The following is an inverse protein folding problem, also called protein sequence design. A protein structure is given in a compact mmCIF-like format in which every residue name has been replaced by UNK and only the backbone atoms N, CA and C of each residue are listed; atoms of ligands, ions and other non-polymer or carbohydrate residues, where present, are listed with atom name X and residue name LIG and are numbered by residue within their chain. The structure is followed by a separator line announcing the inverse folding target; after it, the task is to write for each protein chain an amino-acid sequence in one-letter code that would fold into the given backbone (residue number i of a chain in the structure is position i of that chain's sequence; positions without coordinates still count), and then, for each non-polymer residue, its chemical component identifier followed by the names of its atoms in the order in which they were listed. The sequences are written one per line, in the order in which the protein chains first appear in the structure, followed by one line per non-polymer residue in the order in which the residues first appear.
data_IF_411520866834
#
_entry.id   IF_411520866834
#
_cell.length_a   1.000
_cell.length_b   1.000
_cell.length_c   1.000
_cell.angle_alpha   90.00
_cell.angle_beta   90.00
_cell.angle_gamma   90.00
#
_symmetry.space_group_name_H-M   'P 1'
#
loop_
_entity.id
_entity.type
_entity.pdbx_description
1 polymer ?
#
# COMPACT_ATOMS: atom_id res chain seq x y z
N UNK A 1 1.58 -23.75 9.80
CA UNK A 1 1.23 -22.40 10.71
C UNK A 1 2.47 -22.08 11.71
N UNK A 2 2.93 -21.07 11.96
CA UNK A 2 4.09 -20.30 13.23
C UNK A 2 3.68 -19.42 14.30
N UNK A 3 4.35 -19.39 14.81
CA UNK A 3 4.14 -18.97 16.39
C UNK A 3 5.29 -17.70 16.19
N UNK A 4 5.31 -16.23 16.70
CA UNK A 4 5.76 -15.72 17.00
C UNK A 4 5.65 -14.19 18.01
N UNK A 5 6.49 -13.89 18.42
CA UNK A 5 6.64 -12.94 19.59
C UNK A 5 6.38 -11.29 18.72
N UNK A 6 7.10 -11.56 17.77
CA UNK A 6 7.59 -9.94 16.92
C UNK A 6 6.45 -9.75 15.82
N UNK A 7 5.49 -11.26 15.36
CA UNK A 7 4.65 -11.25 14.01
C UNK A 7 5.70 -11.55 12.47
N UNK A 8 6.78 -11.56 12.77
CA UNK A 8 8.19 -12.22 11.96
C UNK A 8 8.23 -13.70 11.73
N UNK A 9 8.61 -13.71 10.27
CA UNK A 9 9.10 -15.48 10.85
C UNK A 9 10.34 -15.49 11.16
N UNK A 10 11.40 -15.07 11.30
CA UNK A 10 12.51 -14.90 11.32
C UNK A 10 12.64 -15.04 13.51
N UNK A 11 12.93 -15.89 13.80
CA UNK A 11 13.43 -16.27 15.17
C UNK A 11 11.78 -17.21 15.84
N UNK A 12 10.83 -17.18 14.80
CA UNK A 12 10.07 -18.22 15.31
C UNK A 12 9.88 -19.90 14.99
N UNK A 13 8.75 -19.99 15.83
CA UNK A 13 8.94 -21.69 15.77
C UNK A 13 7.40 -21.59 14.87
N UNK A 14 7.73 -23.07 14.08
CA UNK A 14 6.63 -23.01 13.00
C UNK A 14 6.10 -24.70 12.99
N UNK A 15 4.86 -25.45 12.65
CA UNK A 15 4.40 -26.81 12.27
C UNK A 15 3.97 -26.36 10.75
N UNK A 16 4.92 -27.25 10.10
CA UNK A 16 4.84 -27.45 8.56
C UNK A 16 4.29 -29.21 8.34
N UNK A 17 3.10 -29.23 7.25
CA UNK A 17 2.96 -29.90 7.23
C UNK A 17 2.61 -30.38 5.59
N UNK A 18 3.21 -31.15 4.93
CA UNK A 18 2.56 -31.60 3.40
C UNK A 18 2.15 -32.99 3.03
N UNK A 19 1.37 -33.37 1.92
CA UNK A 19 0.69 -34.42 1.66
C UNK A 19 1.59 -34.35 0.38
N UNK A 20 2.39 -36.40 0.64
CA UNK A 20 3.44 -36.65 -0.67
C UNK A 20 2.34 -36.72 -1.79
N UNK A 21 3.10 -37.56 -2.74
CA UNK A 21 2.54 -37.82 -4.38
C UNK A 21 1.52 -38.91 -3.90
N UNK A 22 2.09 -39.84 -3.06
CA UNK A 22 1.86 -41.21 -2.65
C UNK A 22 0.37 -41.00 -1.41
N UNK A 23 0.25 -39.64 -1.21
CA UNK A 23 -0.83 -39.72 -0.31
C UNK A 23 -0.90 -39.84 1.42
N UNK A 24 1.13 -39.86 1.58
CA UNK A 24 1.21 -39.78 2.92
C UNK A 24 0.88 -38.44 3.32
N UNK A 25 0.52 -38.26 4.44
CA UNK A 25 0.80 -36.81 5.11
C UNK A 25 2.34 -36.57 6.29
N UNK A 26 3.11 -36.12 6.05
CA UNK A 26 4.03 -35.58 7.05
C UNK A 26 3.92 -33.90 7.84
N UNK A 27 3.99 -34.25 8.95
CA UNK A 27 4.16 -32.97 9.94
C UNK A 27 5.22 -32.62 10.28
N UNK A 28 6.05 -31.49 10.52
CA UNK A 28 7.26 -31.52 11.36
C UNK A 28 6.99 -29.81 11.56
N UNK A 29 7.96 -29.77 12.98
CA UNK A 29 8.34 -28.73 13.73
C UNK A 29 9.64 -27.88 12.75
N UNK A 30 9.47 -26.85 12.72
CA UNK A 30 10.85 -25.89 12.27
C UNK A 30 10.66 -24.79 13.14
N UNK A 31 12.95 -24.45 13.73
CA UNK A 31 12.88 -23.21 13.68
C UNK A 31 13.19 -22.49 12.42
N UNK A 32 12.73 -21.27 12.22
CA UNK A 32 12.83 -20.37 11.52
C UNK A 32 14.04 -19.25 11.65
N UNK A 33 15.17 -19.56 11.87
CA UNK A 33 16.75 -18.70 12.10
C UNK A 33 16.35 -17.52 11.06
N UNK A 34 16.36 -18.11 9.72
CA UNK A 34 17.04 -16.86 9.03
C UNK A 34 15.69 -17.08 7.15
N UNK A 35 16.13 -16.22 6.55
CA UNK A 35 15.77 -16.30 5.04
C UNK A 35 16.64 -17.26 4.47
N UNK A 36 17.25 -17.80 4.55
CA UNK A 36 18.23 -18.49 4.01
C UNK A 36 17.79 -20.34 4.24
N UNK A 37 17.65 -21.43 3.42
CA UNK A 37 17.40 -22.91 3.75
C UNK A 37 17.99 -23.22 5.00
N UNK A 38 19.31 -23.12 5.16
CA UNK A 38 20.44 -23.43 6.00
C UNK A 38 19.71 -22.69 7.39
N UNK A 39 19.02 -21.82 7.79
CA UNK A 39 18.83 -21.07 8.79
C UNK A 39 17.47 -21.82 9.52
N UNK A 40 16.80 -22.97 8.30
CA UNK A 40 15.33 -22.43 8.63
C UNK A 40 15.40 -24.33 8.62
N UNK A 41 15.50 -24.75 10.24
CA UNK A 41 16.07 -25.90 10.66
C UNK A 41 14.56 -26.75 11.22
N UNK A 42 14.41 -28.04 10.53
CA UNK A 42 13.55 -29.22 10.70
C UNK A 42 13.99 -29.64 12.20
N UNK A 43 12.83 -30.12 13.13
CA UNK A 43 12.61 -30.79 14.41
C UNK A 43 13.44 -30.28 15.27
N UNK A 44 13.52 -28.58 15.20
CA UNK A 44 14.07 -27.67 16.06
C UNK A 44 12.85 -26.78 16.26
N UNK A 45 12.75 -25.75 17.51
CA UNK A 45 11.99 -25.02 17.53
C UNK A 45 11.95 -24.76 19.17
N UNK A 46 10.57 -23.86 19.59
CA UNK A 46 9.99 -23.91 20.93
C UNK A 46 8.96 -24.56 21.13
N UNK A 47 8.55 -25.11 20.22
CA UNK A 47 6.40 -25.71 20.41
C UNK A 47 7.18 -26.60 21.09
N UNK A 48 6.40 -27.46 21.66
CA UNK A 48 6.02 -28.83 22.43
C UNK A 48 4.86 -29.23 21.36
N UNK A 49 4.75 -29.97 20.60
CA UNK A 49 3.40 -30.92 19.75
C UNK A 49 3.38 -32.16 20.82
N UNK A 50 2.07 -32.37 20.98
CA UNK A 50 1.61 -33.31 21.66
C UNK A 50 1.95 -34.86 20.86
N UNK A 51 2.48 -36.02 21.87
CA UNK A 51 2.82 -37.16 21.02
C UNK A 51 1.39 -37.36 20.03
N UNK A 52 1.59 -38.17 19.09
CA UNK A 52 0.26 -38.65 18.26
C UNK A 52 -0.83 -37.30 18.19
N UNK A 53 -0.68 -36.10 17.89
CA UNK A 53 -2.16 -35.01 18.00
C UNK A 53 -1.80 -34.27 16.23
N UNK A 54 -0.64 -35.12 15.52
CA UNK A 54 -0.61 -34.50 14.45
C UNK A 54 -1.29 -35.17 13.17
N UNK A 55 -1.65 -34.50 12.26
CA UNK A 55 -2.91 -34.51 11.24
C UNK A 55 -2.80 -33.90 9.75
N UNK A 56 -2.31 -34.67 8.79
CA UNK A 56 -2.68 -33.89 7.64
C UNK A 56 -3.03 -34.50 6.68
N UNK A 57 -3.86 -33.92 6.16
CA UNK A 57 -5.09 -34.61 4.91
C UNK A 57 -5.42 -33.32 3.70
N UNK A 58 -5.62 -33.94 2.63
CA UNK A 58 -5.59 -32.73 1.55
C UNK A 58 -6.89 -33.67 1.05
N UNK A 59 -8.15 -32.65 0.73
CA UNK A 59 -9.47 -33.21 0.66
C UNK A 59 -9.63 -31.76 -0.46
N UNK A 60 -10.63 -31.69 -1.55
CA UNK A 60 -11.04 -31.46 -2.57
C UNK A 60 -10.53 -29.86 -2.77
N UNK A 61 -9.00 -29.82 -3.13
CA UNK A 61 -8.20 -28.59 -2.97
C UNK A 61 -7.63 -27.95 -1.83
N UNK A 62 -8.29 -28.91 -0.42
CA UNK A 62 -8.19 -28.28 0.48
C UNK A 62 -7.06 -28.89 1.63
N UNK A 63 -5.78 -28.33 2.04
CA UNK A 63 -5.11 -29.06 2.87
C UNK A 63 -5.97 -29.14 4.75
N UNK A 64 -5.83 -29.74 5.02
CA UNK A 64 -6.16 -29.91 6.73
C UNK A 64 -4.99 -30.09 7.53
N UNK A 65 -4.63 -29.16 8.13
CA UNK A 65 -3.94 -29.75 9.16
C UNK A 65 -4.03 -29.43 10.97
N UNK A 66 -3.94 -30.98 11.40
CA UNK A 66 -4.70 -30.62 12.96
C UNK A 66 -3.06 -30.60 13.53
N UNK A 67 -2.67 -30.30 15.01
CA UNK A 67 -1.69 -30.28 15.96
C UNK A 67 -2.46 -29.73 17.32
N UNK A 68 -1.90 -30.42 18.30
CA UNK A 68 -2.14 -29.54 19.56
C UNK A 68 -0.59 -29.41 20.43
N UNK A 69 -0.63 -28.35 20.88
CA UNK A 69 0.44 -28.06 21.49
C UNK A 69 0.10 -28.06 23.20
N UNK A 70 1.23 -28.79 23.60
CA UNK A 70 1.33 -27.88 25.08
C UNK A 70 1.82 -27.05 25.85
N UNK A 71 1.06 -25.84 26.26
CA UNK A 71 1.59 -24.96 26.42
C UNK A 71 0.29 -24.48 27.50
N UNK A 72 0.72 -23.26 28.50
CA UNK A 72 0.26 -22.91 29.26
C UNK A 72 -0.73 -21.38 28.71
N UNK A 73 -0.03 -20.93 28.13
CA UNK A 73 -0.29 -19.77 27.22
C UNK A 73 0.08 -19.73 25.70
N UNK A 74 -0.61 -19.64 25.09
CA UNK A 74 -0.41 -19.94 23.47
C UNK A 74 0.02 -18.22 23.02
N UNK A 75 1.02 -18.19 22.04
CA UNK A 75 1.45 -17.00 21.67
C UNK A 75 0.08 -16.62 20.58
N UNK A 76 -0.38 -15.44 20.93
CA UNK A 76 -1.30 -14.38 20.17
C UNK A 76 -1.15 -14.44 18.88
N UNK A 77 0.25 -13.98 18.18
CA UNK A 77 0.89 -13.76 17.03
C UNK A 77 0.89 -15.18 15.52
N UNK A 78 -0.06 -14.97 15.18
CA UNK A 78 -0.02 -16.63 14.38
C UNK A 78 0.26 -16.28 12.67
N UNK A 79 0.91 -16.77 12.62
CA UNK A 79 1.56 -16.93 10.60
C UNK A 79 1.15 -17.99 10.32
N UNK A 80 0.70 -17.46 9.29
CA UNK A 80 0.30 -18.32 8.43
C UNK A 80 0.34 -18.41 6.90
N UNK A 81 1.23 -19.63 6.31
CA UNK A 81 2.18 -19.64 4.82
C UNK A 81 1.61 -20.60 4.33
N UNK A 82 1.67 -20.43 3.03
CA UNK A 82 1.76 -21.32 2.05
C UNK A 82 2.82 -21.94 0.97
N UNK A 83 3.38 -23.05 0.66
CA UNK A 83 4.51 -23.52 0.09
C UNK A 83 4.72 -23.34 -1.52
N UNK A 84 5.27 -23.28 -2.01
CA UNK A 84 5.20 -23.36 -3.43
C UNK A 84 4.22 -25.03 -3.88
N UNK A 85 3.28 -24.90 -5.64
CA UNK A 85 2.90 -25.90 -5.73
C UNK A 85 4.20 -27.07 -6.02
N UNK A 86 3.77 -27.95 -5.95
CA UNK A 86 4.55 -29.15 -6.23
C UNK A 86 5.94 -29.12 -5.53
N UNK A 87 6.78 -28.29 -5.01
CA UNK A 87 7.54 -28.28 -4.09
C UNK A 87 7.26 -29.11 -2.89
N UNK A 88 7.56 -29.93 -2.43
CA UNK A 88 7.45 -30.70 -1.17
C UNK A 88 8.95 -31.01 -0.23
N UNK A 89 9.14 -30.77 0.84
CA UNK A 89 10.67 -31.20 1.51
C UNK A 89 10.95 -33.03 1.48
N UNK A 90 11.86 -33.00 1.32
CA UNK A 90 12.32 -34.35 1.25
C UNK A 90 13.27 -35.08 2.36
N UNK A 91 13.82 -35.78 2.86
CA UNK A 91 14.75 -36.60 3.45
C UNK A 91 16.01 -36.39 2.85
N UNK A 92 16.90 -36.00 3.49
CA UNK A 92 17.29 -36.45 4.64
C UNK A 92 17.16 -35.07 5.50
N UNK A 93 17.53 -34.07 5.02
CA UNK A 93 16.99 -32.41 5.58
C UNK A 93 15.62 -31.73 5.90
N UNK A 94 15.30 -32.35 4.97
CA UNK A 94 13.44 -31.53 4.76
C UNK A 94 13.48 -29.89 4.83
N UNK A 95 14.22 -29.64 3.81
CA UNK A 95 14.51 -27.93 3.95
C UNK A 95 13.07 -27.42 3.24
N UNK A 96 12.88 -26.29 3.79
CA UNK A 96 11.59 -25.60 3.03
C UNK A 96 11.92 -24.74 1.90
N UNK A 97 11.13 -24.85 0.77
CA UNK A 97 11.43 -23.88 0.10
C UNK A 97 10.36 -22.14 0.48
N UNK A 98 11.12 -20.82 -0.17
CA UNK A 98 10.50 -20.23 -0.03
C UNK A 98 8.71 -20.42 -0.32
N UNK A 99 7.95 -19.34 0.85
CA UNK A 99 6.58 -19.49 0.45
C UNK A 99 6.40 -18.88 -0.50
N UNK A 100 5.08 -18.89 -1.28
CA UNK A 100 4.29 -18.69 -1.99
C UNK A 100 3.49 -16.84 -1.44
N UNK A 101 3.18 -17.41 -0.15
CA UNK A 101 2.18 -16.42 0.58
C UNK A 101 2.31 -16.66 2.26
N UNK A 102 2.07 -15.30 2.65
CA UNK A 102 2.59 -15.24 4.43
C UNK A 102 1.29 -14.59 4.49
N UNK A 103 0.91 -14.34 5.86
CA UNK A 103 -0.02 -13.54 6.59
C UNK A 103 0.45 -13.47 7.97
N UNK A 104 0.73 -12.48 8.70
CA UNK A 104 0.76 -12.53 10.65
C UNK A 104 -0.62 -12.08 11.01
N UNK A 105 -1.08 -12.63 12.14
CA UNK A 105 -2.65 -12.51 12.31
C UNK A 105 -1.97 -12.36 13.90
N UNK A 106 -3.29 -11.58 14.60
CA UNK A 106 -3.20 -11.83 16.40
C UNK A 106 -4.64 -12.36 15.98
N UNK A 107 -4.46 -13.45 17.10
CA UNK A 107 -5.35 -14.61 16.97
C UNK A 107 -5.90 -14.50 18.97
N UNK A 108 -7.09 -14.19 19.36
CA UNK A 108 -7.84 -13.86 20.29
C UNK A 108 -8.02 -15.31 21.04
N UNK A 109 -7.40 -16.15 21.63
CA UNK A 109 -8.10 -18.09 21.94
C UNK A 109 -9.58 -17.41 22.80
N UNK A 110 -9.61 -16.17 23.38
CA UNK A 110 -10.66 -16.62 24.23
C UNK A 110 -12.10 -15.99 23.30
N UNK A 111 -12.03 -15.18 22.22
CA UNK A 111 -13.33 -14.86 22.02
C UNK A 111 -13.42 -15.38 20.15
N UNK A 112 -11.97 -15.92 20.00
CA UNK A 112 -11.83 -17.03 18.74
C UNK A 112 -11.97 -16.00 17.48
N UNK A 113 -11.30 -14.61 17.76
CA UNK A 113 -11.68 -13.70 16.78
C UNK A 113 -9.56 -13.35 16.19
N UNK A 114 -9.48 -13.35 15.11
CA UNK A 114 -8.31 -13.21 14.51
C UNK A 114 -7.89 -11.72 13.35
N UNK A 115 -7.22 -11.07 13.79
CA UNK A 115 -6.88 -9.78 13.25
C UNK A 115 -5.81 -9.90 12.78
N UNK A 116 -5.53 -9.31 11.34
CA UNK A 116 -4.41 -9.40 10.50
C UNK A 116 -4.05 -7.58 10.37
N UNK A 117 -2.69 -8.29 11.79
CA UNK A 117 -1.76 -6.93 11.79
C UNK A 117 -0.59 -7.20 10.70
N UNK A 118 -1.54 -6.74 9.54
CA UNK A 118 0.13 -6.35 8.55
C UNK A 118 1.03 -5.26 8.96
N UNK A 119 2.11 -5.68 9.35
CA UNK A 119 2.93 -5.20 9.68
C UNK A 119 3.79 -3.55 9.15
N UNK A 120 2.73 -3.76 7.93
CA UNK A 120 3.11 -2.13 7.03
C UNK A 120 1.58 -1.87 6.62
N UNK A 121 0.30 -1.96 7.11
CA UNK A 121 -0.84 -1.32 7.45
C UNK A 121 -0.97 0.59 7.46
N UNK A 122 -0.05 0.43 8.82
CA UNK A 122 -0.46 2.17 8.95
C UNK A 122 0.40 2.55 7.94
N UNK A 123 1.55 2.11 7.44
CA UNK A 123 2.06 2.93 6.70
C UNK A 123 1.60 2.77 5.22
N UNK A 124 1.58 1.64 4.68
CA UNK A 124 -0.08 1.74 3.85
C UNK A 124 -1.30 2.67 3.31
N UNK A 125 -1.46 2.91 4.70
CA UNK A 125 -2.20 3.60 5.02
C UNK A 125 -2.24 5.14 4.72
N UNK A 126 -1.18 5.33 5.34
CA UNK A 126 -0.40 6.72 5.77
C UNK A 126 -0.07 7.42 4.08
N UNK A 127 0.64 6.08 3.26
CA UNK A 127 1.13 6.83 2.06
C UNK A 127 -0.41 6.93 1.07
N UNK A 128 -0.95 6.20 1.16
CA UNK A 128 -2.50 6.36 0.67
C UNK A 128 -3.19 7.93 1.09
N UNK A 129 -3.40 8.05 1.97
CA UNK A 129 -4.03 9.29 2.62
C UNK A 129 -3.15 10.75 2.25
N UNK A 130 -1.90 10.27 2.15
CA UNK A 130 -0.82 11.69 1.98
C UNK A 130 -1.13 11.75 0.72
N UNK A 131 -1.30 10.94 -0.33
CA UNK A 131 -1.36 11.05 -1.76
C UNK A 131 -2.55 12.07 -2.22
N UNK A 132 -4.13 10.80 -1.75
CA UNK A 132 -5.25 11.22 -1.85
C UNK A 132 -5.65 12.69 -1.37
N UNK A 133 -5.13 12.95 -0.15
CA UNK A 133 -5.37 14.37 0.09
C UNK A 133 -4.74 15.83 -0.66
N UNK A 134 -3.17 15.28 -1.06
CA UNK A 134 -2.01 16.21 -1.43
C UNK A 134 -2.23 16.32 -3.33
N UNK A 135 -2.30 15.39 -4.26
CA UNK A 135 -1.59 15.26 -5.30
C UNK A 135 -3.49 14.91 -5.69
N UNK A 136 -4.40 14.16 -4.93
CA UNK A 136 -5.49 13.55 -5.36
C UNK A 136 -6.83 14.85 -4.95
N UNK A 137 -6.90 15.80 -4.15
CA UNK A 137 -7.63 16.78 -3.56
C UNK A 137 -7.01 18.16 -3.53
N UNK A 138 -6.01 18.39 -2.59
CA UNK A 138 -5.49 19.81 -2.95
C UNK A 138 -4.95 20.49 -4.15
N UNK A 139 -4.38 19.47 -5.10
CA UNK A 139 -4.00 20.19 -6.20
C UNK A 139 -5.15 20.56 -6.93
N UNK A 140 -6.48 19.82 -7.01
CA UNK A 140 -7.58 20.24 -7.61
C UNK A 140 -8.04 21.62 -7.15
N UNK A 141 -8.41 22.04 -5.21
CA UNK A 141 -8.83 22.99 -4.77
C UNK A 141 -7.75 24.32 -4.92
N UNK A 142 -6.38 24.11 -4.78
CA UNK A 142 -5.47 24.90 -5.53
C UNK A 142 -5.69 25.83 -6.94
N UNK A 143 -5.90 24.62 -7.91
CA UNK A 143 -6.52 25.11 -9.19
C UNK A 143 -7.36 25.74 -9.23
N UNK A 144 -8.72 25.61 -8.76
CA UNK A 144 -9.65 26.03 -8.48
C UNK A 144 -9.58 27.79 -8.11
N UNK A 145 -9.09 27.76 -7.01
CA UNK A 145 -8.66 29.17 -6.50
C UNK A 145 -7.90 30.28 -7.46
N UNK A 146 -6.85 29.52 -8.33
CA UNK A 146 -6.43 29.85 -9.17
C UNK A 146 -6.71 30.26 -10.50
N UNK A 147 -7.91 30.05 -10.64
CA UNK A 147 -8.94 29.95 -12.23
C UNK A 147 -10.27 30.65 -12.21
N UNK A 148 -10.74 30.97 -10.40
CA UNK A 148 -12.38 31.19 -10.30
C UNK A 148 -12.55 32.40 -9.06
N UNK A 149 -10.53 32.66 -8.19
CA UNK A 149 -11.17 34.14 -7.35
C UNK A 149 -10.08 34.92 -8.11
N UNK A 150 -9.53 35.41 -9.08
CA UNK A 150 -8.72 36.16 -9.65
C UNK A 150 -9.44 37.46 -9.27
N UNK A 151 -10.47 38.17 -9.09
CA UNK A 151 -11.05 39.57 -8.71
C UNK A 151 -10.58 39.44 -7.40
N UNK A 152 -10.47 38.93 -6.67
CA UNK A 152 -9.56 38.97 -5.11
C UNK A 152 -7.59 39.09 -5.51
N UNK A 153 -7.34 40.13 -6.25
CA UNK A 153 -5.99 40.41 -6.09
C UNK A 153 -5.84 40.96 -5.22
N UNK A 154 -4.72 41.05 -4.07
CA UNK A 154 -3.83 39.84 -5.10
C UNK A 154 -3.68 38.18 -3.91
N UNK A 155 -5.08 38.21 -2.63
CA UNK A 155 -5.37 37.09 -2.69
C UNK A 155 -5.44 35.78 -3.53
N UNK A 156 -6.14 35.75 -4.70
CA UNK A 156 -6.24 34.39 -4.94
C UNK A 156 -4.60 34.01 -5.12
N UNK A 157 -3.92 34.86 -5.36
CA UNK A 157 -2.46 34.10 -5.28
C UNK A 157 -1.66 33.57 -4.66
N UNK A 158 -1.63 34.31 -3.16
CA UNK A 158 -1.72 33.85 -2.00
C UNK A 158 -1.95 32.02 -1.90
N UNK A 159 -3.38 32.66 -2.03
CA UNK A 159 -4.58 31.10 -1.72
C UNK A 159 -3.50 30.35 -2.36
N UNK A 160 -3.49 30.48 -3.93
CA UNK A 160 -3.11 29.54 -4.26
C UNK A 160 -1.78 28.74 -4.54
N UNK A 161 -0.66 29.59 -4.54
CA UNK A 161 0.36 29.23 -3.49
C UNK A 161 0.81 28.61 -2.51
N UNK A 162 -0.18 28.85 -1.25
CA UNK A 162 0.01 28.43 -0.38
C UNK A 162 -0.80 26.68 0.17
N UNK A 163 -2.19 26.66 -0.99
CA UNK A 163 -2.76 25.27 -1.44
C UNK A 163 -1.55 24.61 -1.51
N UNK A 164 -1.09 25.31 -3.20
CA UNK A 164 -0.14 24.48 -4.07
C UNK A 164 1.20 23.55 -3.10
N UNK A 165 1.68 24.53 -2.47
CA UNK A 165 2.77 24.64 -1.39
C UNK A 165 2.66 23.64 -0.97
N UNK A 166 1.26 23.70 0.15
CA UNK A 166 0.90 22.57 1.25
C UNK A 166 0.78 21.31 0.19
N UNK A 167 0.14 21.19 -0.78
CA UNK A 167 -0.34 20.15 -1.22
C UNK A 167 1.44 19.42 -1.67
N UNK A 168 2.03 20.14 -2.15
CA UNK A 168 3.05 19.80 -2.64
C UNK A 168 4.27 18.57 -1.28
N UNK A 169 4.20 19.72 -0.45
CA UNK A 169 5.06 18.99 0.38
C UNK A 169 4.26 18.04 1.04
N UNK A 170 3.17 17.62 1.34
CA UNK A 170 2.33 16.90 1.83
C UNK A 170 2.79 15.05 0.18
N UNK A 171 2.34 15.50 -0.64
CA UNK A 171 2.97 14.81 -1.62
C UNK A 171 3.93 14.25 -1.92
N UNK A 172 5.26 14.68 -1.26
CA UNK A 172 6.42 14.81 -1.42
C UNK A 172 6.30 13.76 -0.36
N UNK A 173 6.23 13.91 0.69
CA UNK A 173 5.84 12.98 1.93
C UNK A 173 5.64 11.45 1.46
N UNK A 174 4.51 11.81 1.11
CA UNK A 174 3.47 10.69 0.30
C UNK A 174 4.48 9.87 -0.86
N UNK A 175 5.10 10.37 -1.54
CA UNK A 175 5.88 9.75 -2.33
C UNK A 175 7.23 8.79 -1.41
N UNK A 176 7.91 9.86 -0.89
CA UNK A 176 8.62 9.14 -0.14
C UNK A 176 8.19 7.77 0.59
N UNK A 177 7.29 8.04 1.46
CA UNK A 177 6.65 6.88 2.32
C UNK A 177 6.09 5.60 0.96
N UNK A 178 5.98 5.79 0.11
CA UNK A 178 5.49 4.90 -0.70
C UNK A 178 6.89 4.27 -1.28
N UNK A 179 8.30 4.72 -1.52
CA UNK A 179 8.96 4.54 -1.67
C UNK A 179 9.68 2.68 -0.38
N UNK A 180 9.72 3.52 0.94
CA UNK A 180 9.73 3.08 1.77
C UNK A 180 8.50 1.88 1.85
N UNK A 181 7.88 2.18 1.75
CA UNK A 181 6.83 0.60 1.63
C UNK A 181 7.09 0.04 0.48
N UNK A 182 7.33 0.23 -0.61
CA UNK A 182 7.79 -0.55 -1.45
C UNK A 182 8.70 -1.81 -1.00
N UNK A 183 9.94 -1.13 -0.58
CA UNK A 183 11.29 -2.27 0.38
C UNK A 183 10.70 -2.60 1.30
N UNK A 184 9.80 -2.16 1.42
CA UNK A 184 10.21 -3.55 2.87
C UNK A 184 8.47 -3.69 2.80
N UNK A 185 7.85 -4.13 1.41
CA UNK A 185 6.80 -5.32 1.06
C UNK A 185 7.48 -5.85 0.22
N UNK A 186 8.66 -5.75 -0.71
CA UNK A 186 9.01 -6.81 -1.82
C UNK A 186 8.06 -6.14 -2.78
N UNK A 187 7.34 -5.52 -3.20
CA UNK A 187 5.88 -5.09 -3.84
C UNK A 187 5.92 -4.79 -5.16
N UNK A 188 5.48 -5.59 -6.07
CA UNK A 188 5.64 -4.91 -7.55
C UNK A 188 4.89 -4.33 -8.49
N UNK A 189 5.01 -2.95 -7.54
CA UNK A 189 4.57 -1.37 -8.39
C UNK A 189 4.65 -1.41 -9.47
N UNK A 190 5.00 -1.36 -10.44
CA UNK A 190 6.29 -0.28 -11.16
C UNK A 190 5.37 0.53 -12.18
N UNK A 191 4.05 -0.06 -12.32
CA UNK A 191 3.24 1.28 -12.94
C UNK A 191 2.54 2.21 -12.18
N UNK A 192 2.58 2.17 -11.15
CA UNK A 192 2.20 2.92 -10.16
C UNK A 192 3.43 3.88 -9.40
N UNK A 193 4.57 3.48 -9.69
CA UNK A 193 5.50 4.05 -9.32
C UNK A 193 6.17 4.80 -10.19
N UNK A 194 6.07 4.22 -11.53
CA UNK A 194 6.64 5.22 -12.57
C UNK A 194 5.45 6.53 -12.62
N UNK A 195 4.02 6.39 -12.74
CA UNK A 195 3.57 7.35 -12.61
C UNK A 195 3.37 7.97 -11.35
N UNK A 196 3.83 7.84 -10.16
CA UNK A 196 3.96 8.42 -9.17
C UNK A 196 5.08 9.49 -9.15
N UNK A 197 6.69 9.14 -9.85
CA UNK A 197 7.51 9.69 -9.86
C UNK A 197 7.24 10.62 -11.21
N UNK A 198 6.89 10.43 -12.11
CA UNK A 198 6.43 11.27 -13.38
C UNK A 198 5.42 12.24 -12.74
N UNK A 199 4.66 12.14 -11.90
CA UNK A 199 3.57 13.25 -11.41
C UNK A 199 4.83 14.25 -10.17
N UNK A 200 5.28 13.36 -9.78
CA UNK A 200 6.52 14.04 -9.05
C UNK A 200 7.26 15.47 -10.07
N UNK A 201 7.83 15.02 -10.72
CA UNK A 201 8.66 15.50 -11.77
C UNK A 201 7.80 16.63 -12.42
N UNK A 202 6.53 16.25 -13.00
CA UNK A 202 5.82 17.47 -13.47
C UNK A 202 5.98 18.14 -12.33
N UNK A 203 5.83 17.94 -10.81
CA UNK A 203 5.23 19.21 -10.10
C UNK A 203 6.08 19.61 -9.59
N UNK A 204 7.46 19.39 -9.38
CA UNK A 204 9.23 20.62 -9.52
C UNK A 204 8.74 21.01 -10.85
N UNK A 205 8.45 20.77 -12.13
CA UNK A 205 8.49 21.52 -13.11
C UNK A 205 7.17 22.56 -12.85
N UNK A 206 6.13 22.63 -12.54
CA UNK A 206 5.41 23.55 -11.69
C UNK A 206 5.75 24.51 -10.89
N UNK A 207 6.80 24.42 -9.72
CA UNK A 207 7.30 24.53 -8.62
C UNK A 207 8.34 25.40 -9.26
N UNK A 208 8.92 25.18 -10.51
CA UNK A 208 10.06 25.90 -10.82
C UNK A 208 9.66 27.07 -12.03
N UNK A 209 7.98 26.72 -12.71
CA UNK A 209 7.47 27.63 -13.20
C UNK A 209 7.05 29.43 -12.48
N UNK A 210 7.17 28.96 -11.17
CA UNK A 210 6.93 30.10 -10.32
C UNK A 210 8.02 31.16 -10.18
N UNK A 211 9.02 30.53 -10.13
CA UNK A 211 10.54 31.22 -10.26
C UNK A 211 10.83 32.06 -11.56
N UNK A 212 10.06 31.33 -12.70
CA UNK A 212 10.41 32.08 -14.11
C UNK A 212 8.97 32.95 -14.29
N UNK A 213 8.74 32.98 -13.40
CA UNK A 213 6.92 33.83 -13.62
C UNK A 213 7.59 35.24 -14.22
N UNK A 214 6.88 35.29 -15.67
CA UNK A 214 7.47 36.86 -16.38
C UNK A 214 6.55 37.96 -15.56
N UNK A 215 6.99 38.57 -15.94
CA UNK A 215 6.15 40.15 -15.73
C UNK A 215 4.68 40.63 -16.17
N UNK A 216 3.65 40.75 -15.50
CA UNK A 216 2.37 41.07 -16.38
C UNK A 216 2.66 41.83 -17.63
N UNK A 217 2.91 42.84 -17.86
CA UNK A 217 3.54 43.13 -19.04
C UNK A 217 4.15 42.92 -19.92
N UNK A 218 4.56 41.52 -19.70
CA UNK A 218 5.43 40.78 -20.97
C UNK A 218 4.99 40.06 -21.81
N UNK A 219 5.16 39.85 -23.35
CA UNK A 219 4.93 38.82 -24.09
C UNK A 219 4.98 37.26 -23.74
N UNK A 220 5.80 37.46 -22.93
CA UNK A 220 6.14 35.69 -22.57
C UNK A 220 5.77 35.21 -22.19
N UNK A 221 4.87 36.08 -21.32
CA UNK A 221 3.65 36.15 -19.99
C UNK A 221 2.68 34.81 -20.52
N UNK A 222 2.28 34.92 -21.76
CA UNK A 222 1.66 34.25 -22.65
C UNK A 222 1.70 33.14 -22.67
N UNK A 223 2.92 32.59 -23.11
CA UNK A 223 3.47 31.53 -23.47
C UNK A 223 4.02 30.43 -21.71
N UNK A 224 4.07 31.40 -20.68
CA UNK A 224 4.45 30.88 -19.17
C UNK A 224 2.71 30.53 -19.15
N UNK A 225 1.78 31.14 -19.22
CA UNK A 225 0.35 30.55 -18.79
C UNK A 225 0.39 29.82 -19.79
N UNK A 226 0.35 29.04 -20.48
CA UNK A 226 -0.10 28.30 -21.44
C UNK A 226 0.39 26.87 -20.90
N UNK A 227 2.20 26.38 -20.46
CA UNK A 227 2.87 25.75 -20.19
C UNK A 227 2.33 25.47 -18.24
N UNK A 228 1.79 26.67 -17.68
CA UNK A 228 1.67 26.47 -16.00
C UNK A 228 0.51 25.95 -16.10
N UNK A 229 -0.68 26.98 -17.15
CA UNK A 229 -2.08 25.76 -17.11
C UNK A 229 -2.17 24.65 -17.44
N UNK A 230 -1.46 24.52 -18.57
CA UNK A 230 -2.26 22.93 -18.75
C UNK A 230 -1.57 21.93 -18.71
N UNK A 231 -0.13 22.32 -18.14
CA UNK A 231 1.16 21.38 -17.29
C UNK A 231 0.21 20.94 -15.95
N UNK A 232 -0.33 22.06 -15.20
CA UNK A 232 -1.17 21.63 -14.01
C UNK A 232 -1.92 21.01 -13.89
N UNK A 233 -2.86 21.12 -15.15
CA UNK A 233 -4.41 20.00 -15.64
C UNK A 233 -3.49 18.56 -16.37
N UNK A 234 -2.38 18.66 -16.18
CA UNK A 234 -2.23 17.13 -17.15
C UNK A 234 -1.60 16.54 -15.84
N UNK A 235 -0.97 17.18 -14.66
CA UNK A 235 -0.46 16.54 -13.71
C UNK A 235 -1.88 16.02 -12.88
N UNK A 236 -2.83 16.88 -12.62
CA UNK A 236 -3.84 16.73 -11.77
C UNK A 236 -4.38 15.08 -12.34
N UNK A 237 -4.76 15.14 -13.66
CA UNK A 237 -5.49 14.12 -14.40
C UNK A 237 -4.67 12.86 -14.04
N UNK A 238 -3.60 12.86 -14.16
CA UNK A 238 -2.36 11.75 -14.22
C UNK A 238 -2.34 11.36 -12.74
N UNK A 239 -2.47 12.60 -11.36
CA UNK A 239 -2.68 12.09 -10.26
C UNK A 239 -3.99 11.53 -9.72
N UNK A 240 -5.26 11.87 -10.38
CA UNK A 240 -6.18 11.37 -10.34
C UNK A 240 -6.62 9.83 -10.45
N UNK A 241 -5.96 9.15 -11.66
CA UNK A 241 -6.24 8.39 -12.24
C UNK A 241 -5.11 7.50 -11.55
N UNK A 242 -3.87 7.85 -11.02
CA UNK A 242 -2.76 7.10 -10.35
C UNK A 242 -3.22 7.21 -8.47
N UNK A 243 -3.97 8.05 -8.34
CA UNK A 243 -4.65 7.99 -7.12
C UNK A 243 -5.34 6.51 -7.04
N UNK A 244 -6.51 6.30 -7.87
CA UNK A 244 -7.10 5.14 -7.99
C UNK A 244 -6.85 4.26 -8.25
N UNK A 245 -6.00 3.90 -9.02
CA UNK A 245 -4.82 3.00 -9.47
C UNK A 245 -3.35 2.84 -7.90
N UNK A 246 -4.18 3.31 -7.21
CA UNK A 246 -2.79 2.97 -6.08
C UNK A 246 -4.02 2.36 -5.15
N UNK A 247 -5.27 2.61 -4.93
CA UNK A 247 -6.39 2.32 -4.64
C UNK A 247 -7.16 0.76 -4.64
N UNK A 248 -6.59 0.70 -5.83
CA UNK A 248 -6.98 -1.10 -6.30
C UNK A 248 -5.67 -1.47 -6.09
N UNK A 249 -4.85 -1.23 -5.93
CA UNK A 249 -3.39 -2.18 -5.74
C UNK A 249 -3.58 -2.74 -4.05
N UNK A 250 -4.42 -1.60 -3.12
CA UNK A 250 -4.76 -1.90 -1.90
C UNK A 250 -5.24 -3.12 -1.16
N UNK A 251 -5.74 -3.59 -2.38
CA UNK A 251 -6.60 -4.99 -1.86
C UNK A 251 -7.89 -5.35 -0.99
N UNK A 252 -7.42 -5.00 0.50
CA UNK A 252 -8.12 -4.85 1.82
C UNK A 252 -9.15 -4.20 1.71
N UNK A 253 -9.48 -3.22 1.43
CA UNK A 253 -10.42 -2.23 1.38
C UNK A 253 -10.76 -1.57 0.10
N UNK A 254 -9.67 -1.24 -0.21
CA UNK A 254 -10.07 -1.06 -2.12
C UNK A 254 -11.89 -0.11 -2.59
N UNK A 255 -12.42 -0.56 -2.80
CA UNK A 255 -14.12 -0.94 -3.13
C UNK A 255 -14.77 0.53 -2.31
N UNK A 256 -14.44 0.76 -0.81
CA UNK A 256 -14.74 2.23 0.07
C UNK A 256 -13.85 3.35 -0.25
N UNK A 257 -12.44 3.07 -0.18
CA UNK A 257 -11.71 3.84 -0.08
C UNK A 257 -12.15 4.68 -1.84
N UNK A 258 -12.00 3.74 -3.04
CA UNK A 258 -12.48 4.31 -4.48
C UNK A 258 -13.31 5.05 -4.30
N UNK A 259 -14.98 4.36 -3.65
CA UNK A 259 -16.36 4.95 -3.93
C UNK A 259 -16.01 6.43 -3.07
N UNK A 260 -15.37 6.53 -1.44
CA UNK A 260 -15.24 7.67 -1.17
C UNK A 260 -14.44 8.84 -2.12
N UNK A 261 -12.98 8.47 -2.46
CA UNK A 261 -12.17 9.78 -3.22
C UNK A 261 -12.95 9.60 -4.56
N UNK A 262 -13.67 8.71 -5.30
CA UNK A 262 -15.05 9.23 -6.40
C UNK A 262 -15.96 10.05 -6.22
N UNK A 263 -16.48 9.82 -4.72
CA UNK A 263 -17.76 11.26 -4.10
C UNK A 263 -16.66 12.31 -4.45
N UNK A 264 -15.80 12.47 -3.53
CA UNK A 264 -14.81 13.92 -3.59
C UNK A 264 -14.75 14.76 -5.01
N UNK A 265 -14.23 13.87 -5.42
CA UNK A 265 -13.83 13.99 -6.85
C UNK A 265 -14.52 14.54 -7.86
N UNK A 266 -16.07 13.64 -7.70
CA UNK A 266 -17.11 14.04 -8.44
C UNK A 266 -17.60 15.69 -7.59
N UNK A 267 -18.12 15.83 -6.68
CA UNK A 267 -18.12 17.64 -5.83
C UNK A 267 -17.25 18.28 -6.51
N UNK A 268 -15.93 18.18 -6.41
CA UNK A 268 -14.82 18.98 -6.55
C UNK A 268 -14.93 19.14 -8.31
N UNK A 269 -15.12 18.37 -9.08
CA UNK A 269 -15.86 18.56 -10.87
C UNK A 269 -16.89 19.26 -10.78
N UNK A 270 -18.50 18.87 -10.08
CA UNK A 270 -19.76 19.88 -10.04
C UNK A 270 -19.31 20.74 -9.86
N UNK A 271 -18.44 21.56 -8.64
CA UNK A 271 -17.94 23.02 -8.10
C UNK A 271 -17.68 23.52 -9.21
N UNK A 272 -17.01 23.09 -9.88
CA UNK A 272 -15.88 23.43 -11.22
C UNK A 272 -16.73 23.94 -12.53
N UNK A 273 -17.57 23.25 -12.85
CA UNK A 273 -18.41 23.52 -13.48
C UNK A 273 -19.58 24.78 -13.36
N UNK A 274 -20.03 24.67 -11.96
CA UNK A 274 -20.90 25.74 -11.24
C UNK A 274 -19.90 27.37 -11.54
N UNK A 275 -18.94 26.95 -10.80
CA UNK A 275 -17.96 27.90 -10.82
C UNK A 275 -17.60 28.83 -12.62
N UNK A 276 -17.09 27.54 -13.19
CA UNK A 276 -17.15 27.82 -14.47
C UNK A 276 -18.14 28.82 -15.54
N UNK A 277 -19.40 28.19 -14.97
CA UNK A 277 -20.72 28.76 -15.90
C UNK A 277 -21.05 30.44 -15.35
N UNK A 278 -20.49 30.72 -13.61
CA UNK A 278 -20.93 31.71 -12.83
C UNK A 278 -19.72 32.67 -13.39
N UNK A 279 -18.57 32.59 -13.95
CA UNK A 279 -17.76 33.28 -14.72
C UNK A 279 -17.88 33.18 -15.79
N UNK A 280 -18.77 32.78 -16.94
CA UNK A 280 -18.57 32.82 -18.04
C UNK A 280 -20.30 33.96 -18.24
N UNK A 281 -20.51 33.89 -17.36
CA UNK A 281 -22.06 34.99 -17.40
C UNK A 281 -21.34 36.04 -16.92
N UNK A 282 -20.23 36.39 -16.63
CA UNK A 282 -19.65 37.47 -15.95
C UNK A 282 -18.81 38.63 -16.60
N UNK A 283 -18.33 37.47 -18.06
CA UNK A 283 -17.33 38.17 -18.80
C UNK A 283 -18.45 38.53 -19.90
#
# INVERSE_FOLDING_TARGET
MGFSTTGQMVGSSAVVGWVSADGSGTVKQYFLGGQRPNLVVADQGNLTIVENSTSITSRSSRVYLAFQLNTSQPLSRVLYSVGQIRVIPSAPGFALAEHRDKVSTLLNYRTGTSASDSQHSRLRKSHGILNMLSWGILMIIGAMAGRYFKQWDPMWFYSHAAIQSCAFLLGLAGIISGFVLEDRLNAEVDTHKALGILILVLGCLQVMAVFARPGKESKVRKYWNWYHHNGGRIVILIAIANVFYGIHLGEDDGTSWNAAYAVVISILFLLSIILEVKLWRQN
#
